data_IF_669225880582
#
_entry.id   IF_669225880582
#
_cell.length_a   1.000
_cell.length_b   1.000
_cell.length_c   1.000
_cell.angle_alpha   90.00
_cell.angle_beta   90.00
_cell.angle_gamma   90.00
#
_symmetry.space_group_name_H-M   'P 1'
#
loop_
_entity.id
_entity.type
_entity.pdbx_description
1 polymer ?
#
# COMPACT_ATOMS: atom_id res chain seq x y z
N UNK A 1 -35.48 -3.52 12.53
CA UNK A 1 -33.83 -3.90 13.02
C UNK A 1 -33.15 -3.53 12.12
N UNK A 2 -33.30 -2.74 11.68
CA UNK A 2 -32.25 -2.46 10.45
C UNK A 2 -30.40 -2.41 10.78
N UNK A 3 -29.75 -3.18 10.77
CA UNK A 3 -28.31 -3.57 10.86
C UNK A 3 -27.54 -2.20 10.26
N UNK A 4 -27.22 -1.08 11.17
CA UNK A 4 -26.13 -0.33 10.53
C UNK A 4 -24.56 -0.71 11.03
N UNK A 5 -24.46 -1.32 10.22
CA UNK A 5 -22.75 -1.98 10.62
C UNK A 5 -22.18 -0.95 10.35
N UNK A 6 -21.53 0.25 11.41
CA UNK A 6 -20.68 1.13 11.25
C UNK A 6 -19.41 0.79 10.15
N UNK A 7 -19.59 1.24 9.01
CA UNK A 7 -18.31 1.15 8.04
C UNK A 7 -17.01 1.99 8.70
N UNK A 8 -16.28 0.94 8.87
CA UNK A 8 -14.76 1.73 9.36
C UNK A 8 -14.20 2.27 7.76
N UNK A 9 -14.48 3.46 6.94
CA UNK A 9 -13.83 3.98 6.25
C UNK A 9 -12.32 4.53 7.00
N UNK A 10 -11.60 3.65 6.43
CA UNK A 10 -10.06 3.97 6.16
C UNK A 10 -9.87 4.93 5.66
N UNK A 11 -10.59 6.29 5.53
CA UNK A 11 -9.76 7.13 4.36
C UNK A 11 -8.94 8.27 5.67
N UNK A 12 -7.76 8.71 5.09
CA UNK A 12 -7.04 9.84 5.35
C UNK A 12 -6.15 9.88 6.61
N UNK A 13 -5.33 9.60 6.54
CA UNK A 13 -4.09 10.64 7.02
C UNK A 13 -3.57 10.61 8.81
N UNK A 14 -2.29 10.23 9.25
CA UNK A 14 -1.69 10.69 9.95
C UNK A 14 -1.93 9.10 11.11
N UNK A 15 -0.81 8.18 11.23
CA UNK A 15 -0.35 7.86 12.28
C UNK A 15 -1.05 7.06 13.38
N UNK A 16 -2.27 6.30 13.43
CA UNK A 16 -3.18 6.08 14.24
C UNK A 16 -4.09 4.89 13.91
N UNK A 17 -3.36 4.29 12.76
CA UNK A 17 -3.89 2.92 12.60
C UNK A 17 -2.85 1.60 12.89
N UNK A 18 -2.11 2.30 14.07
CA UNK A 18 -1.30 0.53 14.63
C UNK A 18 -2.03 0.07 15.94
N UNK A 19 -3.09 -0.68 15.31
CA UNK A 19 -3.38 -1.37 16.87
C UNK A 19 -4.95 -1.43 16.48
N UNK A 20 -5.71 -1.19 15.62
CA UNK A 20 -6.84 -0.99 15.01
C UNK A 20 -6.95 -2.21 13.39
N UNK A 21 -6.91 -3.66 14.18
CA UNK A 21 -7.12 -4.50 13.20
C UNK A 21 -9.08 -4.64 12.36
N UNK A 22 -9.00 -4.65 11.56
CA UNK A 22 -10.49 -5.11 11.16
C UNK A 22 -10.78 -6.51 10.81
N UNK A 23 -12.02 -7.25 10.94
CA UNK A 23 -12.09 -8.65 9.89
C UNK A 23 -12.30 -8.27 8.42
N UNK A 24 -12.60 -7.14 8.11
CA UNK A 24 -13.04 -6.70 6.61
C UNK A 24 -12.67 -5.13 6.71
N UNK A 25 -12.09 -5.07 5.29
CA UNK A 25 -11.39 -3.37 4.80
C UNK A 25 -12.07 -2.81 3.57
N UNK A 26 -12.28 -1.86 3.95
CA UNK A 26 -12.93 -0.94 2.41
C UNK A 26 -11.75 -0.41 1.86
N UNK A 27 -10.98 -0.40 0.81
CA UNK A 27 -9.65 0.50 0.86
C UNK A 27 -10.82 1.67 -0.48
N UNK A 28 -11.10 2.93 -0.56
CA UNK A 28 -11.42 3.46 -1.41
C UNK A 28 -10.58 4.55 -2.56
N UNK A 29 -11.00 4.43 -3.63
CA UNK A 29 -9.86 5.52 -4.56
C UNK A 29 -8.60 5.07 -4.21
N UNK A 30 -8.45 3.80 -4.71
CA UNK A 30 -6.91 3.29 -4.76
C UNK A 30 -6.15 2.96 -6.51
N UNK A 31 -6.84 3.88 -6.80
CA UNK A 31 -6.27 4.10 -7.88
C UNK A 31 -5.43 5.53 -7.75
N UNK A 32 -5.57 6.50 -6.95
CA UNK A 32 -4.74 7.36 -6.47
C UNK A 32 -3.12 6.79 -6.23
N UNK A 33 -2.91 5.78 -5.44
CA UNK A 33 -1.65 5.00 -5.66
C UNK A 33 -0.50 5.18 -7.08
N UNK A 34 -1.08 5.01 -7.81
CA UNK A 34 -0.17 5.35 -9.21
C UNK A 34 -0.31 6.87 -9.27
N UNK A 35 -0.74 7.26 -9.29
CA UNK A 35 -0.34 9.12 -9.33
C UNK A 35 1.21 9.24 -9.01
N UNK A 36 1.77 10.46 -9.97
CA UNK A 36 2.88 10.42 -9.92
C UNK A 36 3.51 11.62 -8.96
N UNK A 37 2.96 12.10 -8.40
CA UNK A 37 3.43 13.02 -7.25
C UNK A 37 3.07 11.67 -5.69
N UNK A 38 4.38 11.69 -4.81
CA UNK A 38 4.40 11.01 -3.65
C UNK A 38 4.11 9.07 -4.06
N UNK A 39 4.29 8.93 -5.08
CA UNK A 39 3.97 7.24 -5.88
C UNK A 39 4.23 6.37 -4.21
N UNK A 40 5.52 6.60 -3.95
CA UNK A 40 5.87 5.24 -2.80
C UNK A 40 5.15 5.88 -1.44
N UNK A 41 4.90 6.66 -0.83
CA UNK A 41 3.77 7.24 0.06
C UNK A 41 2.71 6.29 0.17
N UNK A 42 2.11 6.85 -1.35
CA UNK A 42 0.90 6.45 -1.52
C UNK A 42 0.80 4.21 -1.30
N UNK A 43 1.50 3.88 -2.17
CA UNK A 43 1.82 3.00 -2.22
C UNK A 43 2.07 2.01 -1.07
N UNK A 44 2.80 2.68 -0.06
CA UNK A 44 2.99 2.50 1.37
C UNK A 44 1.58 2.28 2.20
N UNK A 45 0.96 3.34 2.11
CA UNK A 45 -0.09 3.56 2.58
C UNK A 45 -1.68 2.69 1.81
N UNK A 46 -1.46 2.21 0.94
CA UNK A 46 -2.23 0.98 0.51
C UNK A 46 -1.54 -0.46 1.06
N UNK A 47 -0.36 -0.67 1.18
CA UNK A 47 0.64 -2.20 1.67
C UNK A 47 -0.55 -1.86 3.30
N UNK A 48 0.09 -0.76 3.51
CA UNK A 48 -0.78 -0.98 5.40
C UNK A 48 -1.89 -0.96 5.54
N UNK A 49 -3.05 -0.41 4.52
CA UNK A 49 -4.10 -0.70 4.79
C UNK A 49 -4.66 -2.32 4.20
N UNK A 50 -3.71 -2.92 3.57
CA UNK A 50 -4.45 -4.34 3.22
C UNK A 50 -3.71 -5.36 3.74
N UNK A 51 -2.75 -4.55 4.88
CA UNK A 51 -2.34 -5.65 6.18
C UNK A 51 -2.92 -5.06 7.28
N UNK A 52 -3.79 -4.34 7.39
CA UNK A 52 -4.76 -4.29 8.67
C UNK A 52 -5.95 -5.40 8.72
N UNK A 53 -6.52 -5.80 7.12
CA UNK A 53 -7.47 -7.22 7.56
C UNK A 53 -6.93 -8.41 7.71
N UNK A 54 -7.98 -8.21 8.77
CA UNK A 54 -7.81 -10.28 8.96
C UNK A 54 -8.16 -11.59 7.87
N UNK A 55 -9.32 -10.62 7.48
CA UNK A 55 -10.05 -11.47 6.44
C UNK A 55 -10.51 -11.41 5.35
N UNK A 56 -11.07 -9.51 4.96
CA UNK A 56 -11.80 -9.90 3.58
C UNK A 56 -11.14 -8.56 3.37
N UNK A 57 -10.81 -7.94 2.22
CA UNK A 57 -10.58 -6.69 1.70
C UNK A 57 -11.00 -6.56 0.39
N UNK A 58 -11.74 -4.78 0.57
CA UNK A 58 -12.44 -4.99 -1.00
C UNK A 58 -11.94 -3.15 -1.14
N UNK A 59 -11.14 -3.43 -2.78
CA UNK A 59 -10.46 -2.44 -2.99
C UNK A 59 -11.12 -1.93 -4.16
N UNK A 60 -11.32 -0.89 -3.94
CA UNK A 60 -12.63 0.06 -4.74
C UNK A 60 -11.62 1.62 -5.36
N UNK A 61 -11.94 1.42 -6.85
CA UNK A 61 -11.10 2.83 -7.22
C UNK A 61 -11.97 2.90 -8.74
N UNK A 62 -11.54 3.61 -9.75
CA UNK A 62 -11.83 3.84 -11.29
C UNK A 62 -10.47 4.44 -12.07
N UNK A 63 -11.10 4.45 -13.32
CA UNK A 63 -10.27 4.68 -14.51
C UNK A 63 -8.65 4.26 -14.62
N UNK A 64 -7.69 4.44 -15.66
CA UNK A 64 -7.05 3.44 -15.92
C UNK A 64 -5.94 3.16 -15.24
N UNK A 65 -5.65 3.54 -13.89
CA UNK A 65 -4.85 3.29 -12.68
C UNK A 65 -5.30 2.28 -12.09
N UNK A 66 -6.96 2.46 -11.89
CA UNK A 66 -7.38 0.81 -10.96
C UNK A 66 -7.08 -0.42 -12.13
N UNK A 67 -7.51 0.07 -13.39
CA UNK A 67 -7.19 -1.43 -14.32
C UNK A 67 -5.62 -2.00 -13.68
N UNK A 68 -5.00 -1.32 -13.89
CA UNK A 68 -3.38 -1.11 -13.73
C UNK A 68 -2.99 -1.75 -12.51
N UNK A 69 -3.81 -1.22 -11.85
CA UNK A 69 -3.75 -2.19 -10.13
C UNK A 69 -4.72 -3.66 -9.91
N UNK A 70 -5.65 -3.40 -10.64
CA UNK A 70 -6.06 -4.75 -11.10
C UNK A 70 -5.32 -6.04 -11.85
N UNK A 71 -4.19 -5.69 -12.76
CA UNK A 71 -3.49 -6.18 -13.27
C UNK A 71 -2.54 -6.49 -12.44
N UNK A 72 -1.65 -5.61 -11.84
CA UNK A 72 -0.87 -6.43 -10.26
C UNK A 72 -1.44 -7.40 -9.66
N UNK A 73 -2.89 -7.13 -9.24
CA UNK A 73 -2.96 -8.00 -8.53
C UNK A 73 -3.40 -9.82 -8.87
N UNK A 74 -3.75 -9.51 -10.01
CA UNK A 74 -3.98 -10.65 -11.32
C UNK A 74 -2.36 -11.34 -11.31
N UNK A 75 -1.53 -10.94 -11.74
CA UNK A 75 -0.11 -11.08 -11.72
C UNK A 75 0.48 -11.79 -10.38
N UNK A 76 0.17 -11.36 -9.14
CA UNK A 76 0.31 -11.98 -7.57
C UNK A 76 -0.30 -13.02 -7.94
N UNK A 77 -1.69 -13.49 -7.81
CA UNK A 77 -2.49 -14.53 -7.69
C UNK A 77 -2.13 -15.49 -8.75
N UNK A 78 -1.88 -15.13 -10.07
CA UNK A 78 -1.23 -16.31 -11.07
C UNK A 78 0.29 -16.52 -10.49
N UNK A 79 1.12 -15.97 -10.15
CA UNK A 79 2.21 -16.28 -9.51
C UNK A 79 2.10 -16.64 -8.16
N UNK A 80 0.80 -17.30 -7.38
CA UNK A 80 0.46 -18.08 -6.47
C UNK A 80 0.66 -17.29 -5.18
N UNK A 81 0.91 -16.12 -5.10
CA UNK A 81 1.12 -15.18 -4.05
C UNK A 81 2.55 -15.60 -3.40
N UNK A 82 3.37 -15.71 -4.08
CA UNK A 82 4.67 -16.08 -4.07
C UNK A 82 5.73 -14.52 -4.41
N UNK A 83 6.66 -14.32 -3.32
CA UNK A 83 7.28 -13.40 -4.27
C UNK A 83 8.72 -13.90 -4.32
N UNK A 84 8.97 -13.46 -5.81
CA UNK A 84 10.22 -14.23 -6.73
C UNK A 84 11.01 -13.15 -6.19
N UNK A 85 12.21 -13.13 -5.77
CA UNK A 85 13.11 -12.12 -5.46
C UNK A 85 14.42 -12.87 -5.45
N UNK A 86 15.17 -12.18 -6.53
CA UNK A 86 16.68 -12.25 -6.79
C UNK A 86 17.25 -11.58 -5.87
N UNK A 87 18.19 -12.20 -4.71
CA UNK A 87 19.03 -11.36 -4.06
C UNK A 87 20.41 -10.51 -4.38
N UNK A 88 20.03 -9.26 -4.87
CA UNK A 88 20.79 -8.61 -5.19
C UNK A 88 22.68 -8.60 -5.36
N UNK A 89 23.85 -8.72 -6.18
CA UNK A 89 24.99 -9.13 -5.84
C UNK A 89 25.57 -8.11 -4.76
N UNK A 90 26.93 -8.84 -4.36
CA UNK A 90 27.51 -7.33 -3.66
C UNK A 90 28.20 -6.31 -4.36
N UNK A 91 28.41 -5.87 -5.95
CA UNK A 91 28.50 -4.90 -6.63
C UNK A 91 27.13 -4.29 -7.18
N UNK A 92 25.93 -4.69 -6.84
CA UNK A 92 24.85 -4.16 -7.11
C UNK A 92 24.05 -3.25 -5.98
N UNK A 93 24.67 -4.19 -4.69
CA UNK A 93 24.20 -3.39 -3.44
C UNK A 93 25.07 -2.34 -3.07
N UNK A 94 26.24 -1.38 -3.97
CA UNK A 94 26.69 -0.78 -3.80
C UNK A 94 25.82 0.70 -4.54
N UNK A 95 24.85 0.36 -5.89
CA UNK A 95 23.99 1.02 -6.06
C UNK A 95 22.56 1.23 -5.88
N UNK A 96 22.37 0.63 -4.53
CA UNK A 96 20.85 0.60 -4.02
C UNK A 96 20.93 1.75 -3.22
N UNK A 97 20.09 2.24 -3.25
CA UNK A 97 19.41 3.61 -1.88
C UNK A 97 18.85 2.77 -1.11
N UNK A 98 19.80 3.13 0.20
CA UNK A 98 19.53 3.01 1.40
C UNK A 98 18.33 3.82 1.81
N UNK A 99 17.73 3.25 2.43
CA UNK A 99 16.25 3.68 2.24
C UNK A 99 16.56 4.36 3.84
N UNK A 100 17.43 3.33 4.71
CA UNK A 100 17.81 3.67 6.19
C UNK A 100 18.92 4.65 6.34
N UNK A 101 18.95 6.13 5.58
CA UNK A 101 20.25 6.66 5.89
C UNK A 101 19.01 7.64 6.39
N UNK A 102 20.00 7.57 8.22
CA UNK A 102 19.69 8.46 8.84
C UNK A 102 19.41 10.00 8.28
N UNK A 103 18.58 10.65 8.04
CA UNK A 103 18.37 12.06 6.87
C UNK A 103 18.51 12.40 8.40
N UNK A 104 19.57 13.60 8.15
CA UNK A 104 19.68 14.98 8.91
C UNK A 104 18.72 15.84 9.21
N UNK A 105 18.65 16.73 10.15
CA UNK A 105 17.44 17.55 10.26
C UNK A 105 17.29 18.44 8.93
N UNK A 106 18.27 19.06 8.12
CA UNK A 106 18.44 19.72 7.38
C UNK A 106 18.16 19.51 5.89
N UNK A 107 17.42 18.10 5.69
CA UNK A 107 16.86 17.48 4.70
C UNK A 107 15.22 17.81 4.49
N UNK A 108 14.52 17.89 5.59
CA UNK A 108 12.98 17.82 5.82
C UNK A 108 12.90 18.98 5.24
N UNK A 109 12.94 20.03 4.80
CA UNK A 109 12.31 21.24 4.95
C UNK A 109 12.77 22.01 3.39
N UNK A 110 12.80 21.16 2.09
CA UNK A 110 12.71 21.18 1.11
C UNK A 110 11.05 20.77 -0.17
#
# INVERSE_FOLDING_TARGET
MNSLVMMQLYLHKYIGAKGNEASMVYIINAHECFDGSNRTQKRNMLFTALTRSKAWVRVIGYGSNMEALQKEFEEVKRNNFELQFVYPTAGERKELNIVDRDMSIQERKI
#
